data_IF_600635544761
#
_entry.id   IF_600635544761
#
_cell.length_a   1.000
_cell.length_b   1.000
_cell.length_c   1.000
_cell.angle_alpha   90.00
_cell.angle_beta   90.00
_cell.angle_gamma   90.00
#
_symmetry.space_group_name_H-M   'P 1'
#
loop_
_entity.id
_entity.type
_entity.pdbx_description
1 polymer ?
#
# COMPACT_ATOMS: atom_id res chain seq x y z
N UNK A 1 -42.76 32.90 -30.89
CA UNK A 1 -43.13 32.64 -29.75
C UNK A 1 -42.39 31.08 -29.90
N UNK A 2 -41.97 30.22 -30.53
CA UNK A 2 -41.40 29.36 -30.26
C UNK A 2 -39.93 29.59 -30.45
N UNK A 3 -39.26 30.22 -31.06
CA UNK A 3 -37.95 30.83 -31.38
C UNK A 3 -37.60 31.36 -30.10
N UNK A 4 -38.84 32.22 -28.76
CA UNK A 4 -37.85 32.38 -27.49
C UNK A 4 -37.65 31.32 -26.75
N UNK A 5 -38.83 30.38 -26.79
CA UNK A 5 -38.70 28.42 -26.04
C UNK A 5 -36.91 28.27 -26.70
N UNK A 6 -36.67 27.96 -27.72
CA UNK A 6 -35.31 27.76 -28.11
C UNK A 6 -34.29 28.57 -27.74
N UNK A 7 -34.29 29.57 -27.37
CA UNK A 7 -33.23 30.70 -26.86
C UNK A 7 -33.57 30.15 -25.29
N UNK A 8 -34.06 30.15 -24.77
CA UNK A 8 -34.07 29.65 -23.36
C UNK A 8 -33.65 28.73 -23.30
N UNK A 9 -34.05 27.98 -23.84
CA UNK A 9 -33.35 25.95 -23.55
C UNK A 9 -32.14 26.13 -24.06
N UNK A 10 -31.55 26.90 -24.98
CA UNK A 10 -30.00 26.93 -25.12
C UNK A 10 -29.45 27.67 -24.49
N UNK A 11 -30.01 28.82 -23.65
CA UNK A 11 -28.89 29.37 -23.09
C UNK A 11 -29.65 28.92 -21.64
N UNK A 12 -30.18 28.59 -20.87
CA UNK A 12 -30.28 27.60 -20.07
C UNK A 12 -29.76 26.04 -19.98
N UNK A 13 -29.44 25.36 -20.78
CA UNK A 13 -29.44 24.23 -21.29
C UNK A 13 -28.66 24.12 -20.00
N UNK A 14 -27.09 24.14 -19.93
CA UNK A 14 -26.13 23.48 -18.89
C UNK A 14 -26.85 24.00 -17.59
N UNK A 15 -27.72 24.71 -17.00
CA UNK A 15 -28.38 24.20 -15.53
C UNK A 15 -29.28 23.62 -15.15
N UNK A 16 -29.85 23.13 -16.44
CA UNK A 16 -30.77 22.05 -16.68
C UNK A 16 -30.22 20.58 -16.94
N UNK A 17 -29.33 20.19 -17.68
CA UNK A 17 -28.43 19.23 -18.22
C UNK A 17 -27.70 18.73 -17.06
N UNK A 18 -26.72 19.94 -16.38
CA UNK A 18 -25.96 19.31 -15.61
C UNK A 18 -26.52 18.92 -13.95
N UNK A 19 -27.39 19.55 -13.41
CA UNK A 19 -28.40 18.40 -12.11
C UNK A 19 -28.94 17.01 -12.72
N UNK A 20 -29.37 16.94 -13.84
CA UNK A 20 -30.29 16.17 -14.54
C UNK A 20 -29.23 14.87 -15.01
N UNK A 21 -27.75 15.35 -15.43
CA UNK A 21 -26.59 14.11 -15.56
C UNK A 21 -25.96 13.47 -14.15
N UNK A 22 -25.90 14.82 -13.51
CA UNK A 22 -25.31 14.07 -11.94
C UNK A 22 -26.62 13.28 -10.99
N UNK A 23 -27.88 13.71 -10.74
CA UNK A 23 -28.80 12.22 -10.52
C UNK A 23 -28.67 11.27 -11.03
N UNK A 24 -28.81 11.20 -12.77
CA UNK A 24 -28.14 10.26 -13.45
C UNK A 24 -27.00 9.82 -12.95
N UNK A 25 -25.93 10.19 -13.08
CA UNK A 25 -24.55 9.52 -12.40
C UNK A 25 -24.55 8.80 -11.26
N UNK A 26 -25.28 10.00 -10.11
CA UNK A 26 -25.78 9.23 -8.95
C UNK A 26 -26.38 8.04 -8.61
N UNK A 27 -27.39 7.59 -9.58
CA UNK A 27 -27.89 6.89 -9.92
C UNK A 27 -27.40 5.26 -10.32
N UNK A 28 -26.75 5.56 -11.40
CA UNK A 28 -26.01 4.57 -12.06
C UNK A 28 -24.82 4.49 -11.21
N UNK A 29 -24.12 5.28 -10.20
CA UNK A 29 -23.09 4.60 -8.98
C UNK A 29 -23.55 4.08 -8.36
N UNK A 30 -24.78 4.02 -8.04
CA UNK A 30 -25.28 2.74 -7.13
C UNK A 30 -26.03 1.80 -7.70
N UNK A 31 -26.13 1.78 -8.57
CA UNK A 31 -26.66 0.44 -9.99
C UNK A 31 -25.65 -0.02 -10.54
N UNK A 32 -24.04 0.52 -10.61
CA UNK A 32 -23.46 -0.08 -11.15
C UNK A 32 -22.95 -1.03 -9.89
N UNK A 33 -23.09 -0.19 -8.26
CA UNK A 33 -22.41 -0.68 -7.19
C UNK A 33 -23.57 -1.92 -6.86
N UNK A 34 -24.66 -1.79 -7.04
CA UNK A 34 -25.13 -2.83 -6.90
C UNK A 34 -25.24 -4.61 -7.17
N UNK A 35 -24.88 -4.33 -8.93
CA UNK A 35 -24.58 -4.64 -10.09
C UNK A 35 -23.17 -5.52 -10.04
N UNK A 36 -21.53 -4.82 -9.97
CA UNK A 36 -20.85 -5.55 -9.17
C UNK A 36 -20.55 -5.93 -8.19
N UNK A 37 -21.61 -6.21 -7.11
CA UNK A 37 -21.49 -6.92 -5.67
C UNK A 37 -20.25 -5.32 -4.97
N UNK A 38 -20.29 -5.92 -4.06
CA UNK A 38 -19.03 -5.93 -3.24
C UNK A 38 -17.82 -6.03 -3.63
N UNK A 39 -16.57 -4.92 -4.03
CA UNK A 39 -15.10 -5.22 -4.20
C UNK A 39 -14.63 -6.24 -3.09
N UNK A 40 -14.32 -6.92 -4.45
CA UNK A 40 -13.25 -8.07 -3.46
C UNK A 40 -12.73 -7.38 -2.10
N UNK A 41 -12.63 -7.42 -0.83
CA UNK A 41 -12.50 -6.56 0.41
C UNK A 41 -11.16 -6.38 0.05
N UNK A 42 -10.39 -5.03 0.14
CA UNK A 42 -9.48 -4.29 -0.81
C UNK A 42 -8.13 -5.29 0.33
N UNK A 43 -7.27 -6.45 -0.43
CA UNK A 43 -7.86 -7.66 0.34
C UNK A 43 -6.16 -7.16 1.24
N UNK A 44 -6.87 -6.06 2.08
CA UNK A 44 -5.45 -5.10 2.81
C UNK A 44 -4.21 -5.04 1.65
N UNK A 45 -3.83 -5.36 0.73
CA UNK A 45 -2.98 -5.74 -0.67
C UNK A 45 -1.75 -5.43 0.41
N UNK A 46 -1.57 -6.02 1.11
CA UNK A 46 -0.04 -5.94 2.15
C UNK A 46 0.57 -5.81 1.18
N UNK A 47 1.52 -4.32 1.79
CA UNK A 47 2.30 -3.60 0.57
C UNK A 47 3.73 -4.85 0.82
N UNK A 48 4.51 -5.39 -0.08
CA UNK A 48 5.85 -5.95 -0.69
C UNK A 48 6.31 -6.03 1.28
N UNK A 49 6.45 -4.41 1.23
CA UNK A 49 6.96 -4.15 2.46
C UNK A 49 6.73 -4.70 3.76
N UNK A 50 5.39 -4.86 3.75
CA UNK A 50 4.58 -5.44 5.12
C UNK A 50 4.73 -6.98 5.09
N UNK A 51 4.26 -7.35 3.86
CA UNK A 51 4.76 -8.88 4.24
C UNK A 51 6.24 -9.31 3.92
N UNK A 52 7.06 -8.64 3.93
CA UNK A 52 8.51 -8.93 4.06
C UNK A 52 8.79 -9.05 5.88
N UNK A 53 8.63 -7.69 6.41
CA UNK A 53 7.89 -7.96 7.84
C UNK A 53 7.49 -8.65 8.74
N UNK A 54 6.17 -8.85 8.24
CA UNK A 54 5.46 -10.32 8.37
C UNK A 54 6.23 -11.70 8.41
N UNK A 55 7.24 -11.83 7.23
CA UNK A 55 7.65 -12.96 7.10
C UNK A 55 9.17 -13.02 7.92
N UNK A 56 9.41 -12.13 8.50
CA UNK A 56 10.76 -11.47 9.40
C UNK A 56 10.51 -12.05 10.85
N UNK A 57 9.21 -11.47 10.85
CA UNK A 57 8.72 -11.60 12.54
C UNK A 57 8.07 -13.16 12.86
N UNK A 58 7.50 -13.88 11.75
CA UNK A 58 7.49 -15.58 11.87
C UNK A 58 8.80 -16.12 12.11
N UNK A 59 9.73 -15.75 11.62
CA UNK A 59 11.26 -16.49 11.32
C UNK A 59 11.92 -16.27 12.63
N UNK A 60 11.96 -14.94 13.79
CA UNK A 60 11.98 -14.91 14.64
C UNK A 60 11.14 -15.46 15.41
N UNK A 61 9.50 -15.47 15.69
CA UNK A 61 8.79 -16.12 16.68
C UNK A 61 9.01 -17.70 17.23
N UNK A 62 9.95 -18.13 16.59
CA UNK A 62 10.28 -19.70 16.62
C UNK A 62 11.76 -19.70 16.94
N UNK A 63 12.58 -18.13 17.47
CA UNK A 63 13.88 -19.10 18.09
C UNK A 63 14.14 -17.82 19.32
N UNK A 64 15.13 -18.34 20.23
CA UNK A 64 15.39 -17.75 21.27
C UNK A 64 16.47 -16.99 21.11
N UNK A 65 16.66 -15.53 21.32
CA UNK A 65 16.93 -14.43 20.67
C UNK A 65 17.77 -13.71 21.92
N UNK A 66 17.56 -15.02 23.01
CA UNK A 66 18.98 -14.74 24.00
C UNK A 66 19.78 -15.11 23.88
N UNK A 67 20.01 -16.42 23.41
CA UNK A 67 20.99 -17.33 22.90
C UNK A 67 21.60 -16.70 21.37
N UNK A 68 22.29 -15.68 22.09
CA UNK A 68 23.24 -15.16 20.78
C UNK A 68 24.84 -15.50 21.11
N UNK A 69 25.74 -16.03 20.10
CA UNK A 69 26.81 -16.80 19.99
C UNK A 69 27.41 -15.65 20.28
N UNK A 70 28.46 -15.85 21.27
CA UNK A 70 29.22 -14.91 22.10
C UNK A 70 30.31 -14.29 20.85
N UNK A 71 29.99 -13.01 20.69
CA UNK A 71 31.18 -12.47 19.52
C UNK A 71 32.51 -12.68 19.78
N UNK A 72 33.12 -12.99 20.95
CA UNK A 72 34.16 -14.00 21.02
C UNK A 72 34.53 -15.29 20.18
N UNK A 73 33.74 -16.07 20.16
CA UNK A 73 33.47 -17.21 19.54
C UNK A 73 33.76 -16.83 18.04
N UNK A 74 32.79 -16.03 17.51
CA UNK A 74 32.08 -15.16 16.18
C UNK A 74 33.68 -14.92 15.42
N UNK A 75 34.68 -14.27 16.58
CA UNK A 75 35.62 -13.99 16.38
C UNK A 75 36.93 -14.74 15.78
N UNK A 76 36.27 -16.08 16.61
CA UNK A 76 37.41 -17.02 15.80
C UNK A 76 37.14 -17.43 14.76
N UNK A 77 35.58 -17.96 14.20
CA UNK A 77 35.76 -18.03 13.14
C UNK A 77 35.58 -16.78 12.11
N UNK A 78 35.39 -15.86 11.95
CA UNK A 78 36.01 -15.13 10.75
C UNK A 78 37.25 -14.79 10.51
N UNK A 79 37.77 -14.55 9.22
CA UNK A 79 38.85 -14.70 8.87
C UNK A 79 39.49 -13.59 9.07
N UNK A 80 40.69 -13.21 9.85
CA UNK A 80 41.60 -12.34 10.96
C UNK A 80 41.31 -11.04 9.41
N UNK A 81 40.61 -9.91 9.90
CA UNK A 81 40.98 -8.76 9.20
C UNK A 81 42.26 -8.35 8.90
N UNK A 82 42.12 -7.98 7.88
CA UNK A 82 43.57 -7.35 7.05
C UNK A 82 44.44 -6.81 8.32
N UNK A 83 43.83 -5.85 9.01
CA UNK A 83 43.37 -4.40 10.02
C UNK A 83 44.24 -5.11 11.34
N UNK A 84 44.13 -6.41 11.76
CA UNK A 84 44.74 -7.00 12.85
C UNK A 84 45.98 -7.46 12.85
N UNK A 85 46.69 -7.61 11.62
CA UNK A 85 48.22 -7.57 11.30
C UNK A 85 49.14 -6.95 11.80
N UNK A 86 48.97 -5.45 12.12
CA UNK A 86 49.73 -4.78 13.20
C UNK A 86 49.66 -4.67 14.46
N UNK A 87 48.49 -5.36 15.13
CA UNK A 87 48.02 -5.38 16.57
C UNK A 87 49.07 -6.20 17.45
N UNK A 88 49.96 -5.96 18.35
CA UNK A 88 50.74 -6.41 18.77
C UNK A 88 50.04 -7.42 19.57
N UNK A 89 50.30 -8.83 19.89
CA UNK A 89 49.46 -9.50 20.62
C UNK A 89 49.89 -8.91 22.41
N UNK A 90 48.92 -9.08 22.73
CA UNK A 90 49.83 -8.33 24.58
C UNK A 90 49.65 -9.98 24.92
N UNK A 91 50.42 -10.26 25.75
CA UNK A 91 50.91 -11.36 26.24
C UNK A 91 49.66 -11.80 27.47
#
# INVERSE_FOLDING_TARGET
MWSVLWAAVRSKAPYVTFPVAFVVGLVGYHLEWFLRGDPPPAAEEKSISEQREDRKLQEIAGKDLTKVVSLKEKLEFAPRAVLNRNRPEKS
#
